data_IF_329803706761
#
_entry.id   IF_329803706761
#
_cell.length_a   1.000
_cell.length_b   1.000
_cell.length_c   1.000
_cell.angle_alpha   90.00
_cell.angle_beta   90.00
_cell.angle_gamma   90.00
#
_symmetry.space_group_name_H-M   'P 1'
#
loop_
_entity.id
_entity.type
_entity.pdbx_description
1 polymer ?
#
# COMPACT_ATOMS: atom_id res chain seq x y z
N UNK A 1 15.69 -16.29 -5.03
CA UNK A 1 16.60 -14.99 -6.01
C UNK A 1 15.85 -14.18 -4.94
N UNK A 2 16.07 -12.90 -5.29
CA UNK A 2 15.38 -11.96 -4.31
C UNK A 2 15.00 -10.81 -5.77
N UNK A 3 13.39 -9.98 -5.67
CA UNK A 3 13.58 -9.33 -6.85
C UNK A 3 12.08 -8.27 -6.13
N UNK A 4 12.35 -6.86 -6.16
CA UNK A 4 11.59 -5.98 -5.38
C UNK A 4 10.79 -6.46 -4.00
N UNK A 5 11.70 -6.92 -3.28
CA UNK A 5 11.63 -7.62 -1.89
C UNK A 5 11.06 -8.60 -2.11
N UNK A 6 10.86 -9.40 -2.79
CA UNK A 6 9.99 -11.09 -2.78
C UNK A 6 11.01 -11.61 -2.91
N UNK A 7 10.71 -12.62 -2.44
CA UNK A 7 11.81 -13.99 -1.80
C UNK A 7 11.23 -14.93 -2.80
N UNK A 8 12.10 -15.19 -4.00
CA UNK A 8 10.97 -16.03 -5.09
C UNK A 8 12.30 -17.66 -4.91
N UNK A 9 11.50 -18.57 -4.47
CA UNK A 9 12.13 -20.16 -4.67
C UNK A 9 11.58 -20.65 -5.96
N UNK A 10 11.96 -21.73 -5.96
CA UNK A 10 11.59 -22.78 -7.36
C UNK A 10 10.09 -22.88 -7.31
N UNK A 11 9.42 -22.99 -6.19
CA UNK A 11 8.66 -23.61 -5.54
C UNK A 11 7.51 -22.44 -5.08
N UNK A 12 7.61 -21.52 -4.49
CA UNK A 12 7.22 -20.74 -4.05
C UNK A 12 7.68 -19.15 -4.14
N UNK A 13 6.28 -17.82 -3.42
CA UNK A 13 6.52 -16.73 -3.98
C UNK A 13 6.49 -16.17 -2.25
N UNK A 14 7.44 -15.78 -1.50
CA UNK A 14 7.55 -15.45 -0.37
C UNK A 14 7.57 -14.02 -0.37
N UNK A 15 6.26 -13.45 -0.06
CA UNK A 15 6.16 -12.09 0.06
C UNK A 15 7.22 -10.96 1.26
N UNK A 16 7.76 -9.66 0.81
CA UNK A 16 8.14 -9.11 1.50
C UNK A 16 7.60 -8.69 2.89
N UNK A 17 8.27 -8.68 3.91
CA UNK A 17 7.50 -8.29 5.35
C UNK A 17 7.16 -6.89 5.06
N UNK A 18 5.88 -6.93 4.98
CA UNK A 18 4.54 -5.81 5.26
C UNK A 18 4.69 -5.11 6.33
N UNK A 19 4.77 -4.25 6.79
CA UNK A 19 4.44 -3.93 7.83
C UNK A 19 3.08 -2.88 7.82
N UNK A 20 2.27 -3.28 8.19
CA UNK A 20 0.72 -2.72 8.47
C UNK A 20 0.66 -1.47 9.26
N UNK A 21 0.61 -0.68 9.28
CA UNK A 21 0.69 0.44 10.50
C UNK A 21 -0.93 0.57 11.14
N UNK A 22 -1.22 0.55 12.21
CA UNK A 22 -2.63 0.67 12.92
C UNK A 22 -3.18 1.61 13.32
N UNK A 23 -1.68 2.38 13.50
CA UNK A 23 -2.64 3.30 14.36
C UNK A 23 -1.74 4.54 13.72
N UNK A 24 -3.06 5.14 12.79
CA UNK A 24 -2.66 6.30 11.95
C UNK A 24 -2.55 7.74 12.55
N UNK A 25 -1.60 7.92 13.01
CA UNK A 25 -1.72 9.49 13.21
C UNK A 25 -1.08 10.81 12.56
N UNK A 26 -0.62 10.67 11.16
CA UNK A 26 0.09 11.62 10.32
C UNK A 26 -0.23 11.08 9.57
N UNK A 27 -0.17 12.28 8.21
CA UNK A 27 -0.40 11.80 6.75
C UNK A 27 0.49 10.70 6.34
N UNK A 28 1.65 10.86 6.49
CA UNK A 28 3.45 10.14 6.59
C UNK A 28 2.48 8.38 7.05
N UNK A 29 1.76 8.37 7.88
CA UNK A 29 1.36 6.66 8.00
C UNK A 29 0.28 6.18 7.52
N UNK A 30 -0.65 7.44 6.80
CA UNK A 30 -1.61 7.39 5.81
C UNK A 30 -1.17 6.84 4.77
N UNK A 31 -0.30 7.42 3.89
CA UNK A 31 1.28 7.11 2.69
C UNK A 31 1.14 5.46 3.11
N UNK A 32 2.26 5.71 4.62
CA UNK A 32 2.55 4.01 4.30
C UNK A 32 1.32 2.70 4.34
N UNK A 33 0.76 3.44 4.82
CA UNK A 33 -0.44 1.90 4.69
C UNK A 33 -0.88 2.11 3.10
N UNK A 34 -1.20 2.82 2.55
CA UNK A 34 -1.70 2.43 1.58
C UNK A 34 -0.83 1.83 0.18
N UNK A 35 0.35 2.18 0.82
CA UNK A 35 1.80 1.75 -0.44
C UNK A 35 1.66 0.20 0.25
N UNK A 36 1.93 0.06 1.75
CA UNK A 36 1.74 -1.50 1.99
C UNK A 36 0.64 -2.23 1.45
N UNK A 37 -0.84 -1.59 0.91
CA UNK A 37 -2.28 -2.02 0.12
C UNK A 37 -2.06 -2.30 -0.86
N UNK A 38 -1.12 -1.47 -1.78
CA UNK A 38 -0.99 -1.65 -2.79
C UNK A 38 -0.02 -2.97 -3.67
N UNK A 39 0.90 -2.79 -2.26
CA UNK A 39 1.45 -3.75 -3.03
C UNK A 39 0.52 -5.74 -2.36
N UNK A 40 0.39 -5.57 -1.06
CA UNK A 40 -0.70 -6.63 -1.14
C UNK A 40 -2.14 -6.60 -1.81
N UNK A 41 -2.62 -6.04 -2.62
CA UNK A 41 -3.30 -6.10 -3.86
C UNK A 41 -2.96 -6.92 -4.46
N UNK A 42 -1.68 -6.39 -5.09
CA UNK A 42 -1.08 -7.72 -6.18
C UNK A 42 -1.19 -9.41 -6.35
N UNK A 43 -1.29 -9.88 -4.61
CA UNK A 43 -1.41 -11.08 -3.70
C UNK A 43 -2.72 -11.45 -3.43
N UNK A 44 -3.51 -10.59 -3.12
CA UNK A 44 -4.86 -10.60 -2.94
C UNK A 44 -5.42 -10.05 -3.65
N UNK A 45 -6.40 -10.45 -4.35
CA UNK A 45 -7.48 -9.48 -5.25
C UNK A 45 -8.46 -8.77 -4.64
N UNK A 46 -7.93 -7.63 -3.76
CA UNK A 46 -8.70 -6.74 -3.41
C UNK A 46 -9.35 -5.45 -4.52
N UNK A 47 -10.22 -5.39 -4.25
CA UNK A 47 -10.94 -4.67 -5.61
C UNK A 47 -10.65 -3.02 -5.63
N UNK A 48 -10.91 -2.32 -6.42
CA UNK A 48 -10.08 -0.86 -6.52
C UNK A 48 -10.94 0.19 -6.02
N UNK A 49 -12.39 -0.09 -5.91
CA UNK A 49 -13.20 0.93 -5.16
C UNK A 49 -12.84 0.73 -3.78
N UNK A 50 -12.41 -0.48 -3.02
CA UNK A 50 -11.84 -0.69 -1.46
C UNK A 50 -11.40 0.15 -1.92
N UNK A 51 -10.26 0.48 -1.99
CA UNK A 51 -9.12 2.00 -1.64
C UNK A 51 -9.08 3.06 -2.40
N UNK A 52 -10.42 3.19 -2.95
CA UNK A 52 -10.40 4.80 -3.36
C UNK A 52 -10.93 5.68 -2.21
N UNK A 53 -11.44 5.52 -1.26
CA UNK A 53 -10.92 6.24 0.23
C UNK A 53 -9.99 6.34 0.75
N UNK A 54 -8.99 5.74 0.73
CA UNK A 54 -7.37 5.83 1.17
C UNK A 54 -7.22 6.74 -0.33
N UNK A 55 -6.96 6.53 -1.28
CA UNK A 55 -6.93 7.81 -2.61
C UNK A 55 -7.24 9.06 -1.96
N UNK A 56 -8.43 9.11 -1.86
CA UNK A 56 -9.13 10.49 -1.69
C UNK A 56 -8.40 11.10 -0.35
N UNK A 57 -8.42 9.96 0.93
CA UNK A 57 -7.76 10.59 2.09
C UNK A 57 -6.05 11.33 1.87
N UNK A 58 -5.29 10.94 0.65
CA UNK A 58 -4.41 11.30 0.34
C UNK A 58 -3.63 12.61 -1.00
N UNK A 59 -5.50 12.68 -1.57
CA UNK A 59 -5.10 13.87 -2.10
C UNK A 59 -5.30 15.30 -1.60
N UNK A 60 -4.07 15.94 -2.00
CA UNK A 60 -3.38 16.88 -1.48
C UNK A 60 -4.46 18.37 -1.75
N UNK A 61 -4.73 19.48 -1.52
CA UNK A 61 -5.46 20.63 -2.16
C UNK A 61 -4.47 20.42 -2.98
N UNK A 62 -5.65 21.34 -4.36
CA UNK A 62 -4.74 21.87 -5.48
C UNK A 62 -4.32 23.43 -5.23
N UNK A 63 -3.20 23.58 -6.03
CA UNK A 63 -2.70 24.62 -5.65
C UNK A 63 -3.43 25.72 -5.48
N UNK A 64 -4.79 26.20 -6.28
CA UNK A 64 -5.99 26.83 -6.27
C UNK A 64 -6.60 26.73 -6.07
N UNK A 65 -7.04 25.74 -5.13
CA UNK A 65 -8.14 25.93 -4.30
C UNK A 65 -7.63 26.21 -2.77
N UNK A 66 -7.57 27.68 -2.80
CA UNK A 66 -7.52 27.99 -1.51
C UNK A 66 -8.44 28.31 -0.15
#
# INVERSE_FOLDING_TARGET
VTFLGVGITNSYITPPQIKICRDIKTLHDAQQLVGSLQWLRNVVLIPPGIMTPLYNLLKGKHPWEQ
#
